data_IF_356659237065
#
_entry.id   IF_356659237065
#
_cell.length_a   1.000
_cell.length_b   1.000
_cell.length_c   1.000
_cell.angle_alpha   90.00
_cell.angle_beta   90.00
_cell.angle_gamma   90.00
#
_symmetry.space_group_name_H-M   'P 1'
#
loop_
_entity.id
_entity.type
_entity.pdbx_description
1 polymer ?
#
# COMPACT_ATOMS: atom_id res chain seq x y z
N UNK A 1 15.63 39.93 -17.86
CA UNK A 1 14.33 39.79 -18.25
C UNK A 1 13.94 38.12 -19.36
N UNK A 2 14.54 37.24 -18.81
CA UNK A 2 14.28 36.05 -18.98
C UNK A 2 13.49 34.68 -18.58
N UNK A 3 12.30 35.43 -18.32
CA UNK A 3 11.41 34.49 -17.51
C UNK A 3 10.13 34.04 -18.67
N UNK A 4 9.69 34.35 -19.66
CA UNK A 4 8.68 34.00 -20.43
C UNK A 4 9.46 32.64 -21.27
N UNK A 5 10.72 32.43 -21.80
CA UNK A 5 11.17 31.08 -22.07
C UNK A 5 11.58 30.11 -21.23
N UNK A 6 11.54 30.22 -20.05
CA UNK A 6 11.74 29.58 -19.06
C UNK A 6 10.12 28.49 -18.79
N UNK A 7 8.70 29.31 -18.88
CA UNK A 7 7.41 28.89 -18.48
C UNK A 7 7.23 28.10 -19.83
N UNK A 8 7.57 28.29 -21.33
CA UNK A 8 7.34 27.54 -22.02
C UNK A 8 8.28 26.52 -22.29
N UNK A 9 9.61 26.15 -22.37
CA UNK A 9 10.09 25.54 -21.92
C UNK A 9 9.46 24.32 -20.49
N UNK A 10 8.86 24.55 -19.47
CA UNK A 10 8.41 23.93 -18.92
C UNK A 10 7.11 23.16 -19.44
N UNK A 11 6.18 23.74 -19.95
CA UNK A 11 4.90 23.34 -20.64
C UNK A 11 4.99 22.21 -21.49
N UNK A 12 5.89 22.53 -22.30
CA UNK A 12 6.22 21.92 -23.41
C UNK A 12 7.35 20.46 -22.99
N UNK A 13 7.64 20.33 -22.04
CA UNK A 13 8.10 18.94 -21.15
C UNK A 13 7.07 18.30 -20.54
N UNK A 14 6.27 19.09 -19.49
CA UNK A 14 5.15 18.73 -19.18
C UNK A 14 4.00 17.89 -20.11
N UNK A 15 4.06 18.30 -21.47
CA UNK A 15 3.52 17.57 -22.68
C UNK A 15 3.52 16.89 -22.87
N UNK A 16 5.06 16.39 -23.08
CA UNK A 16 6.15 15.29 -23.69
C UNK A 16 6.36 14.00 -22.60
N UNK A 17 5.87 14.51 -21.27
CA UNK A 17 6.82 13.75 -20.16
C UNK A 17 5.47 12.65 -20.34
N UNK A 18 5.72 11.58 -20.84
CA UNK A 18 4.70 10.13 -20.33
C UNK A 18 3.63 10.75 -18.84
N UNK A 19 2.38 11.17 -18.58
CA UNK A 19 1.60 11.04 -17.40
C UNK A 19 1.41 9.66 -17.09
N UNK A 20 3.16 8.99 -16.60
CA UNK A 20 2.78 7.94 -15.91
C UNK A 20 1.83 8.20 -14.41
N UNK A 21 1.11 7.34 -14.34
CA UNK A 21 0.15 7.55 -12.86
C UNK A 21 1.59 7.07 -11.98
N UNK A 22 2.34 7.24 -11.21
CA UNK A 22 3.59 6.89 -10.15
C UNK A 22 2.47 5.34 -9.93
N UNK A 23 3.23 4.71 -9.74
CA UNK A 23 2.49 3.49 -9.42
C UNK A 23 3.63 3.24 -8.48
N UNK A 24 3.26 4.50 -6.97
CA UNK A 24 3.58 4.24 -5.57
C UNK A 24 2.28 2.56 -5.13
N UNK A 25 3.88 1.94 -5.65
CA UNK A 25 3.12 0.55 -4.81
C UNK A 25 3.02 0.79 -3.28
N UNK A 26 2.03 0.64 -2.88
CA UNK A 26 1.57 -0.07 -1.42
C UNK A 26 2.87 -0.03 -0.50
N UNK A 27 2.86 0.43 0.30
CA UNK A 27 3.76 -0.31 1.28
C UNK A 27 3.71 -1.66 1.90
N UNK A 28 5.12 -2.20 1.48
CA UNK A 28 4.73 -3.82 1.93
C UNK A 28 4.92 -3.83 3.37
N UNK A 29 3.49 -3.80 4.15
CA UNK A 29 3.74 -4.33 5.55
C UNK A 29 2.67 -5.50 6.01
N UNK A 30 3.39 -5.66 7.18
CA UNK A 30 3.15 -7.30 7.65
C UNK A 30 2.21 -6.83 8.96
N UNK A 31 1.11 -7.62 9.39
CA UNK A 31 1.04 -7.27 10.63
C UNK A 31 0.23 -8.75 11.33
N UNK A 32 -0.33 -8.61 12.50
CA UNK A 32 -0.74 -9.69 13.05
C UNK A 32 -2.65 -9.28 12.84
N UNK A 33 -3.38 -9.96 12.69
CA UNK A 33 -5.06 -9.81 13.15
C UNK A 33 -5.14 -10.65 13.65
N UNK A 34 -6.15 -10.83 14.45
CA UNK A 34 -6.96 -11.44 15.86
C UNK A 34 -7.89 -11.16 15.94
N UNK A 35 -8.97 -12.47 15.91
CA UNK A 35 -10.21 -12.46 16.61
C UNK A 35 -10.60 -13.36 17.81
N UNK A 36 -11.68 -13.09 18.40
CA UNK A 36 -12.10 -13.88 19.19
C UNK A 36 -13.49 -15.10 18.76
N UNK A 37 -13.21 -16.07 18.74
CA UNK A 37 -14.88 -16.92 18.26
C UNK A 37 -15.03 -17.85 19.32
N UNK A 38 -16.07 -17.45 19.96
CA UNK A 38 -16.36 -18.09 21.47
C UNK A 38 -15.09 -17.54 22.44
N UNK A 39 -14.63 -18.59 23.57
CA UNK A 39 -14.24 -18.33 24.27
C UNK A 39 -12.51 -18.91 23.42
N UNK A 40 -12.25 -18.70 22.28
CA UNK A 40 -11.03 -19.01 21.73
C UNK A 40 -10.49 -17.70 20.95
N UNK A 41 -9.09 -17.73 20.86
CA UNK A 41 -8.24 -16.11 20.29
C UNK A 41 -7.51 -16.90 19.29
N UNK A 42 -7.94 -16.73 18.15
CA UNK A 42 -6.98 -16.71 16.99
C UNK A 42 -6.25 -15.73 16.71
N UNK A 43 -5.10 -15.98 15.99
CA UNK A 43 -3.84 -14.99 15.23
C UNK A 43 -3.92 -15.71 13.73
N UNK A 44 -3.81 -14.73 13.33
CA UNK A 44 -3.38 -15.09 11.76
C UNK A 44 -2.38 -13.85 10.92
N UNK A 45 -1.51 -14.23 10.20
CA UNK A 45 -0.33 -13.48 9.92
C UNK A 45 -1.81 -12.51 8.58
N UNK A 46 -1.10 -11.42 8.16
CA UNK A 46 -1.56 -10.77 6.53
C UNK A 46 -0.28 -9.90 6.38
N UNK A 47 -0.38 -9.69 5.17
CA UNK A 47 0.79 -8.99 4.83
C UNK A 47 -0.02 -8.23 2.96
N UNK A 48 0.21 -6.91 3.13
CA UNK A 48 -0.04 -6.17 1.76
C UNK A 48 1.07 -6.42 1.15
N UNK A 49 0.99 -6.33 -0.08
CA UNK A 49 1.90 -6.47 -0.92
C UNK A 49 2.03 -5.26 -1.98
N UNK A 50 3.56 -4.53 -2.76
CA UNK A 50 3.22 -3.62 -3.71
C UNK A 50 2.40 -3.73 -4.55
N UNK A 51 1.95 -4.61 -4.84
CA UNK A 51 0.10 -4.53 -5.89
C UNK A 51 -0.89 -4.33 -4.95
N UNK A 52 -0.49 -3.82 -3.94
CA UNK A 52 -1.55 -3.27 -2.97
C UNK A 52 -2.91 -4.07 -2.68
N UNK A 53 -2.35 -5.50 -2.85
CA UNK A 53 -3.29 -6.87 -2.57
C UNK A 53 -2.83 -7.38 -1.11
N UNK A 54 -3.71 -7.67 0.05
CA UNK A 54 -3.33 -8.12 1.19
C UNK A 54 -3.94 -9.38 1.25
N UNK A 55 -2.94 -10.42 1.03
CA UNK A 55 -2.96 -11.30 1.29
C UNK A 55 -2.97 -11.94 2.94
N UNK A 56 -3.60 -12.88 3.41
CA UNK A 56 -3.41 -13.53 4.96
C UNK A 56 -3.29 -15.00 4.91
N UNK A 57 -2.51 -15.32 6.20
CA UNK A 57 -2.60 -16.85 6.08
C UNK A 57 -3.73 -17.42 7.27
N UNK A 58 -3.86 -18.39 7.64
CA UNK A 58 -4.49 -19.67 8.27
C UNK A 58 -4.60 -19.03 9.79
N UNK A 59 -6.00 -18.85 10.41
CA UNK A 59 -5.87 -19.05 11.61
C UNK A 59 -5.57 -19.64 12.36
N UNK A 60 -4.96 -19.49 13.25
CA UNK A 60 -4.14 -20.28 13.90
C UNK A 60 -4.70 -20.24 15.61
N UNK A 61 -5.13 -21.10 16.47
CA UNK A 61 -5.87 -21.00 17.97
C UNK A 61 -4.23 -20.19 18.81
N UNK A 62 -3.70 -19.36 19.41
CA UNK A 62 -3.32 -19.03 19.88
C UNK A 62 -3.18 -19.09 21.48
N UNK A 63 -4.73 -18.72 22.13
CA UNK A 63 -5.06 -18.54 23.65
C UNK A 63 -6.70 -18.66 23.67
N UNK A 64 -7.18 -18.39 25.06
CA UNK A 64 -8.41 -17.87 25.45
C UNK A 64 -8.73 -16.40 25.09
N UNK A 65 -9.77 -16.13 24.99
CA UNK A 65 -9.68 -14.08 24.86
C UNK A 65 -10.19 -14.17 26.05
N UNK A 66 -9.98 -12.35 26.61
CA UNK A 66 -9.97 -12.01 27.62
C UNK A 66 -11.42 -11.97 28.26
#
# INVERSE_FOLDING_TARGET
MFTLATRLGDAMLAKLAPRTEASAGCPTESWYDYRCTGARLYRRRCTTSSNCTTSCGIWSYISQCP
#
